data_IF_961312741332
#
_entry.id   IF_961312741332
#
_cell.length_a   1.000
_cell.length_b   1.000
_cell.length_c   1.000
_cell.angle_alpha   90.00
_cell.angle_beta   90.00
_cell.angle_gamma   90.00
#
_symmetry.space_group_name_H-M   'P 1'
#
loop_
_entity.id
_entity.type
_entity.pdbx_description
1 polymer ?
#
# COMPACT_ATOMS: atom_id res chain seq x y z
N UNK A 1 -23.83 22.19 58.72
CA UNK A 1 -24.73 21.40 57.13
C UNK A 1 -24.03 20.99 56.07
N UNK A 2 -23.62 19.55 56.58
CA UNK A 2 -23.09 18.89 55.66
C UNK A 2 -23.69 18.80 54.19
N UNK A 3 -23.30 19.14 53.19
CA UNK A 3 -24.02 19.39 52.11
C UNK A 3 -23.48 18.04 51.36
N UNK A 4 -24.23 17.19 51.14
CA UNK A 4 -23.83 15.49 50.96
C UNK A 4 -23.35 15.64 49.32
N UNK A 5 -22.57 15.54 48.79
CA UNK A 5 -22.05 15.91 47.58
C UNK A 5 -21.92 14.70 46.93
N UNK A 6 -22.82 14.00 46.36
CA UNK A 6 -23.20 12.35 45.74
C UNK A 6 -22.52 12.71 44.30
N UNK A 7 -21.21 12.28 44.21
CA UNK A 7 -21.20 12.04 42.33
C UNK A 7 -21.68 11.38 41.76
N UNK A 8 -21.62 12.68 40.59
CA UNK A 8 -22.91 12.45 39.49
C UNK A 8 -21.85 12.81 38.44
N UNK A 9 -22.22 11.68 37.18
CA UNK A 9 -21.67 11.25 36.36
C UNK A 9 -22.51 12.85 35.62
N UNK A 10 -21.24 13.18 34.82
CA UNK A 10 -21.04 14.95 34.34
C UNK A 10 -21.46 14.87 32.93
N UNK A 11 -22.01 14.27 32.49
CA UNK A 11 -22.66 13.40 30.83
C UNK A 11 -24.39 13.24 30.73
N UNK A 12 -24.09 12.17 31.40
CA UNK A 12 -25.70 11.82 31.99
C UNK A 12 -26.42 12.21 33.42
N UNK A 13 -25.63 12.73 34.59
CA UNK A 13 -26.17 13.33 35.46
C UNK A 13 -26.78 11.76 36.59
N UNK A 14 -26.64 10.60 36.10
CA UNK A 14 -26.71 9.57 37.43
C UNK A 14 -25.84 9.69 37.95
N UNK A 15 -26.23 8.92 39.58
CA UNK A 15 -25.81 9.40 40.50
C UNK A 15 -24.93 8.04 40.79
N UNK A 16 -23.56 8.25 41.47
CA UNK A 16 -22.56 6.89 41.69
C UNK A 16 -23.16 5.55 41.79
N UNK A 17 -24.49 5.53 42.58
CA UNK A 17 -25.70 4.69 43.02
C UNK A 17 -26.18 4.13 42.34
N UNK A 18 -26.79 4.54 40.78
CA UNK A 18 -27.18 4.20 39.76
C UNK A 18 -26.53 4.02 38.52
N UNK A 19 -25.03 3.97 38.42
CA UNK A 19 -23.81 3.47 37.75
C UNK A 19 -23.23 2.13 38.28
N UNK A 20 -22.54 1.51 37.22
CA UNK A 20 -21.49 0.20 37.96
C UNK A 20 -20.33 0.98 38.75
N UNK A 21 -19.44 2.16 38.13
CA UNK A 21 -18.90 2.89 38.52
C UNK A 21 -18.35 4.36 37.94
N UNK A 22 -18.26 5.23 38.60
CA UNK A 22 -17.91 6.38 37.70
C UNK A 22 -15.87 6.39 37.88
N UNK A 23 -15.42 6.92 36.56
CA UNK A 23 -14.28 7.58 36.43
C UNK A 23 -13.83 9.13 36.88
N UNK A 24 -13.33 9.16 37.96
CA UNK A 24 -12.83 10.39 37.92
C UNK A 24 -11.87 11.45 37.13
N UNK A 25 -12.31 12.48 36.55
CA UNK A 25 -11.80 13.15 36.22
C UNK A 25 -11.13 14.32 36.71
N UNK A 26 -10.26 15.24 36.00
CA UNK A 26 -9.82 16.86 37.18
C UNK A 26 -10.96 17.32 37.37
N UNK A 27 -12.13 18.01 36.72
CA UNK A 27 -13.07 18.37 37.18
C UNK A 27 -14.77 17.87 36.87
N UNK A 28 -14.89 16.91 36.79
CA UNK A 28 -16.08 15.81 36.71
C UNK A 28 -15.69 14.15 37.14
N UNK A 29 -16.97 13.80 36.54
CA UNK A 29 -16.63 12.31 36.15
C UNK A 29 -17.77 11.92 35.61
N UNK A 30 -17.32 10.62 34.85
CA UNK A 30 -17.93 10.07 33.56
C UNK A 30 -18.53 8.85 33.78
N UNK A 31 -19.52 8.25 33.90
CA UNK A 31 -19.92 6.75 34.31
C UNK A 31 -19.66 5.74 33.24
N UNK A 32 -19.56 4.47 33.76
CA UNK A 32 -19.07 3.12 32.34
C UNK A 32 -20.20 3.10 31.26
N UNK A 33 -21.45 3.89 31.43
CA UNK A 33 -22.12 3.21 30.42
C UNK A 33 -21.68 4.41 29.39
N UNK A 34 -21.65 5.93 29.55
CA UNK A 34 -21.15 6.97 29.25
C UNK A 34 -19.65 6.95 28.67
N UNK A 35 -18.93 6.25 29.56
CA UNK A 35 -17.41 6.22 28.59
C UNK A 35 -17.42 5.30 27.48
N UNK A 36 -18.26 4.02 27.78
CA UNK A 36 -18.60 3.01 26.60
C UNK A 36 -19.14 3.51 25.17
N UNK A 37 -20.26 4.49 25.64
CA UNK A 37 -20.96 5.05 24.62
C UNK A 37 -19.68 6.57 24.10
N UNK A 38 -19.09 7.04 24.57
CA UNK A 38 -18.12 8.01 23.83
C UNK A 38 -16.76 7.50 23.29
N UNK A 39 -16.84 6.19 23.85
CA UNK A 39 -15.86 5.39 22.89
C UNK A 39 -16.28 4.86 21.72
N UNK A 40 -17.81 4.55 21.76
CA UNK A 40 -18.44 4.28 20.51
C UNK A 40 -18.34 4.91 19.55
N UNK A 41 -18.90 6.28 19.73
CA UNK A 41 -18.72 7.90 19.38
C UNK A 41 -17.12 8.20 18.45
N UNK A 42 -16.33 8.26 19.55
CA UNK A 42 -15.25 8.23 19.17
C UNK A 42 -14.37 7.19 17.93
N UNK A 43 -14.86 5.82 17.87
CA UNK A 43 -14.54 5.46 16.98
C UNK A 43 -15.27 5.36 15.76
N UNK A 44 -17.24 5.69 15.50
CA UNK A 44 -17.68 6.04 14.96
C UNK A 44 -17.05 7.30 14.10
N UNK A 45 -16.41 8.05 14.95
CA UNK A 45 -16.30 9.91 14.92
C UNK A 45 -14.98 9.87 13.98
N UNK A 46 -14.16 8.78 14.49
CA UNK A 46 -12.86 7.88 13.61
C UNK A 46 -13.15 7.56 12.49
N UNK A 47 -14.08 6.65 12.72
CA UNK A 47 -14.25 5.63 11.87
C UNK A 47 -15.09 6.38 10.04
N UNK A 48 -15.94 7.36 10.53
CA UNK A 48 -16.93 7.86 9.85
C UNK A 48 -16.00 9.38 9.11
N UNK A 49 -14.83 9.12 8.86
CA UNK A 49 -13.85 9.50 8.53
C UNK A 49 -12.69 8.20 8.32
N UNK A 50 -13.11 8.07 6.84
CA UNK A 50 -13.11 6.47 5.93
C UNK A 50 -13.47 5.34 6.80
N UNK A 51 -14.01 4.83 6.21
CA UNK A 51 -14.17 3.15 6.06
C UNK A 51 -13.15 3.03 4.87
N UNK A 52 -12.05 3.29 5.68
CA UNK A 52 -10.57 2.39 4.89
C UNK A 52 -11.40 0.84 5.53
N UNK A 53 -11.91 0.10 4.56
CA UNK A 53 -12.01 -1.00 4.89
C UNK A 53 -10.60 -1.33 5.25
N UNK A 54 -10.61 -2.01 6.56
CA UNK A 54 -9.66 -2.49 7.53
C UNK A 54 -8.36 -2.63 7.03
N UNK A 55 -7.48 -2.24 6.99
CA UNK A 55 -6.19 -2.86 6.35
C UNK A 55 -6.11 -4.12 7.17
N UNK A 56 -6.50 -4.94 6.20
CA UNK A 56 -6.00 -6.32 6.96
C UNK A 56 -4.41 -6.20 7.04
N UNK A 57 -3.82 -6.11 8.60
CA UNK A 57 -2.77 -6.66 8.28
C UNK A 57 -2.19 -7.76 8.00
N UNK A 58 -1.66 -8.14 7.16
CA UNK A 58 -1.25 -9.13 6.04
C UNK A 58 -0.48 -9.90 7.57
N UNK A 59 -1.46 -10.47 8.18
CA UNK A 59 -0.66 -11.41 9.25
C UNK A 59 0.02 -12.73 8.49
N UNK A 60 0.95 -13.82 9.17
CA UNK A 60 2.06 -14.66 8.51
C UNK A 60 1.37 -15.68 8.74
N UNK A 61 -0.04 -15.78 9.54
CA UNK A 61 -0.84 -17.16 9.74
C UNK A 61 -2.30 -16.76 8.45
N UNK A 62 -2.17 -15.81 8.03
CA UNK A 62 -3.44 -15.39 6.99
C UNK A 62 -3.01 -15.44 5.55
N UNK A 63 -1.64 -15.40 5.46
CA UNK A 63 -0.86 -15.70 4.41
C UNK A 63 -0.85 -16.18 3.37
N UNK A 64 -1.91 -16.73 2.59
CA UNK A 64 -2.50 -18.09 1.79
C UNK A 64 -0.62 -18.46 1.47
N UNK A 65 -1.00 -19.84 1.08
CA UNK A 65 0.06 -20.28 0.68
C UNK A 65 0.41 -20.62 -1.25
N UNK A 66 1.29 -20.92 -1.42
CA UNK A 66 1.69 -20.82 -2.93
C UNK A 66 0.49 -22.08 -3.71
N UNK A 67 0.42 -22.98 -2.60
CA UNK A 67 -0.86 -23.74 -3.36
C UNK A 67 -2.42 -23.01 -3.17
N UNK A 68 -2.81 -22.27 -2.74
CA UNK A 68 -3.81 -21.61 -2.60
C UNK A 68 -3.83 -20.96 -3.61
N UNK A 69 -2.80 -19.51 -3.36
CA UNK A 69 -2.63 -18.81 -4.73
C UNK A 69 -2.74 -19.40 -6.06
N UNK A 70 -2.36 -20.28 -6.01
CA UNK A 70 -2.18 -21.02 -7.66
C UNK A 70 -3.79 -21.55 -7.73
N UNK A 71 -4.21 -22.30 -6.66
CA UNK A 71 -5.61 -22.48 -6.85
C UNK A 71 -6.88 -20.80 -6.86
N UNK A 72 -6.78 -20.06 -6.44
CA UNK A 72 -7.26 -18.87 -6.53
C UNK A 72 -7.24 -18.48 -8.56
N UNK A 73 -6.02 -18.25 -8.48
CA UNK A 73 -5.48 -18.00 -10.00
C UNK A 73 -6.34 -18.54 -10.97
N UNK A 74 -6.44 -19.93 -10.68
CA UNK A 74 -6.98 -21.42 -11.65
C UNK A 74 -8.78 -20.72 -11.92
N UNK A 75 -8.90 -19.81 -11.36
CA UNK A 75 -10.55 -19.36 -11.47
C UNK A 75 -10.57 -18.35 -12.08
N UNK A 76 -9.77 -17.76 -12.47
CA UNK A 76 -9.60 -16.84 -12.66
C UNK A 76 -9.07 -16.58 -14.84
N UNK A 77 -7.83 -17.48 -14.88
CA UNK A 77 -6.92 -17.63 -15.61
C UNK A 77 -7.00 -19.19 -15.91
N UNK A 78 -7.34 -19.02 -17.59
CA UNK A 78 -7.25 -20.92 -17.73
C UNK A 78 -5.84 -21.16 -18.44
N UNK A 79 -4.92 -22.19 -18.00
CA UNK A 79 -3.61 -22.53 -18.69
C UNK A 79 -2.63 -21.64 -17.79
N UNK A 80 -1.45 -21.42 -18.56
CA UNK A 80 -0.42 -20.89 -18.15
C UNK A 80 -0.06 -21.58 -16.26
N UNK A 81 -0.10 -22.56 -16.46
CA UNK A 81 -0.17 -23.12 -15.27
C UNK A 81 1.47 -23.18 -14.33
N UNK A 82 2.58 -23.04 -15.23
CA UNK A 82 4.05 -23.02 -14.87
C UNK A 82 4.04 -21.43 -14.66
N UNK A 83 3.87 -20.42 -14.82
CA UNK A 83 3.25 -19.04 -14.90
C UNK A 83 2.64 -18.92 -13.55
N UNK A 84 1.77 -19.13 -13.20
CA UNK A 84 1.13 -19.14 -11.79
C UNK A 84 1.71 -20.13 -10.75
N UNK A 85 2.66 -20.71 -11.38
CA UNK A 85 3.16 -21.66 -9.96
C UNK A 85 4.44 -21.04 -9.51
N UNK A 86 5.12 -20.37 -10.64
CA UNK A 86 6.48 -19.58 -10.27
C UNK A 86 5.88 -18.64 -9.58
N UNK A 87 4.96 -17.25 -10.04
CA UNK A 87 4.27 -16.34 -9.72
C UNK A 87 3.45 -16.30 -8.01
N UNK A 88 2.84 -17.36 -7.83
CA UNK A 88 2.20 -17.97 -6.59
C UNK A 88 3.72 -17.89 -5.26
N UNK A 89 4.53 -18.78 -6.02
CA UNK A 89 5.74 -18.69 -4.80
C UNK A 89 6.21 -17.15 -4.76
N UNK A 90 6.86 -17.02 -6.01
CA UNK A 90 7.69 -15.11 -5.70
C UNK A 90 6.63 -14.03 -4.66
N UNK A 91 5.41 -14.30 -5.34
CA UNK A 91 4.83 -13.30 -4.43
C UNK A 91 4.41 -13.92 -2.95
N UNK A 92 4.57 -15.01 -2.90
CA UNK A 92 4.60 -15.84 -1.12
C UNK A 92 5.53 -15.54 -0.53
N UNK A 93 6.71 -15.90 -1.50
CA UNK A 93 7.41 -15.48 -0.47
C UNK A 93 8.18 -13.51 -0.33
N UNK A 94 7.98 -12.79 -1.49
CA UNK A 94 7.64 -11.26 -1.03
C UNK A 94 7.02 -11.26 0.34
N UNK A 95 5.53 -11.60 0.66
CA UNK A 95 5.05 -10.90 1.69
C UNK A 95 5.09 -12.02 2.68
N UNK A 96 6.00 -13.07 3.20
CA UNK A 96 6.67 -13.69 4.29
C UNK A 96 7.84 -13.32 4.64
N UNK A 97 8.75 -12.69 3.39
CA UNK A 97 9.58 -11.41 3.73
C UNK A 97 9.18 -10.35 4.86
N UNK A 98 8.33 -9.64 4.18
CA UNK A 98 7.45 -8.42 4.84
C UNK A 98 7.00 -8.75 6.45
N UNK A 99 6.41 -10.01 6.36
CA UNK A 99 5.64 -10.73 7.79
C UNK A 99 6.87 -11.11 8.69
N UNK A 100 7.85 -11.75 8.01
CA UNK A 100 8.86 -12.26 8.82
C UNK A 100 9.48 -11.06 9.97
N UNK A 101 9.42 -11.26 11.26
CA UNK A 101 10.10 -10.28 12.08
C UNK A 101 11.73 -11.03 12.08
N UNK A 102 12.26 -9.72 12.29
CA UNK A 102 14.26 -10.22 12.59
C UNK A 102 14.35 -11.45 13.69
N UNK A 103 13.84 -12.74 13.53
CA UNK A 103 14.26 -13.83 14.57
C UNK A 103 15.53 -14.52 14.38
N UNK A 104 16.39 -13.84 14.50
CA UNK A 104 17.78 -14.15 14.55
C UNK A 104 18.49 -14.81 13.71
N UNK A 105 17.86 -15.72 12.73
CA UNK A 105 18.13 -16.74 11.81
C UNK A 105 19.24 -15.82 10.98
N UNK A 106 20.06 -16.49 10.47
CA UNK A 106 21.14 -16.16 9.52
C UNK A 106 20.73 -15.91 8.24
N UNK A 107 19.78 -16.32 7.97
CA UNK A 107 18.81 -16.04 6.05
C UNK A 107 18.11 -14.82 6.12
N UNK A 108 18.80 -14.11 5.37
CA UNK A 108 18.05 -12.39 5.02
C UNK A 108 17.67 -13.18 3.74
N UNK A 109 16.21 -12.86 3.66
CA UNK A 109 15.25 -12.82 2.26
C UNK A 109 15.75 -11.18 1.43
N UNK A 110 16.15 -11.25 0.51
CA UNK A 110 16.84 -10.03 -0.22
C UNK A 110 15.11 -10.27 -1.23
N UNK A 111 14.97 -9.01 -1.48
CA UNK A 111 14.33 -7.98 -2.29
C UNK A 111 13.84 -8.94 -3.58
N UNK A 112 12.84 -9.07 -4.32
CA UNK A 112 13.29 -9.42 -5.38
C UNK A 112 11.75 -9.18 -6.04
N UNK A 113 11.87 -8.87 -7.34
CA UNK A 113 11.06 -8.39 -8.62
C UNK A 113 10.25 -9.24 -9.14
N UNK A 114 9.52 -9.43 -9.89
CA UNK A 114 9.18 -10.32 -11.14
C UNK A 114 9.38 -9.60 -12.58
N UNK A 115 9.68 -10.99 -13.25
CA UNK A 115 9.48 -10.44 -15.00
C UNK A 115 8.58 -11.02 -15.47
N UNK A 116 7.29 -11.04 -16.22
CA UNK A 116 6.51 -11.41 -16.99
C UNK A 116 6.75 -11.39 -18.48
N UNK A 117 6.87 -12.33 -19.44
CA UNK A 117 7.34 -12.03 -20.60
C UNK A 117 6.21 -13.23 -21.22
N UNK A 118 5.89 -12.74 -22.38
CA UNK A 118 4.61 -13.39 -23.44
C UNK A 118 4.18 -12.30 -24.27
N UNK A 119 3.53 -13.06 -25.43
CA UNK A 119 2.35 -12.06 -26.21
C UNK A 119 1.77 -11.02 -25.72
N UNK A 120 1.60 -10.04 -26.00
CA UNK A 120 -0.29 -9.54 -26.08
C UNK A 120 -1.41 -10.24 -25.67
N UNK A 121 -2.02 -10.25 -25.00
CA UNK A 121 -3.55 -11.02 -24.52
C UNK A 121 -2.84 -12.84 -24.07
N UNK A 122 -2.06 -13.00 -23.47
CA UNK A 122 -1.24 -13.83 -22.44
C UNK A 122 -2.18 -13.93 -21.11
N UNK A 123 -2.97 -12.96 -20.86
CA UNK A 123 -3.10 -12.76 -19.44
C UNK A 123 -2.31 -12.20 -18.18
N UNK A 124 -1.13 -11.89 -18.63
CA UNK A 124 -0.07 -11.11 -17.57
C UNK A 124 -1.07 -9.94 -16.68
N UNK A 125 -1.48 -9.32 -16.81
CA UNK A 125 -1.93 -7.69 -16.36
C UNK A 125 -2.76 -8.75 -15.70
N UNK A 126 -4.13 -9.54 -15.82
CA UNK A 126 -5.08 -10.16 -15.08
C UNK A 126 -4.55 -11.28 -14.26
N UNK A 127 -3.03 -12.33 -14.30
CA UNK A 127 -2.62 -12.59 -13.07
C UNK A 127 -2.07 -11.49 -12.33
N UNK A 128 -1.39 -10.77 -12.30
CA UNK A 128 -1.24 -9.46 -11.41
C UNK A 128 -2.06 -8.91 -10.47
N UNK A 129 -3.46 -8.62 -11.39
CA UNK A 129 -4.28 -7.86 -10.55
C UNK A 129 -5.31 -9.08 -9.76
N UNK A 130 -5.22 -9.92 -10.26
CA UNK A 130 -6.08 -11.09 -9.61
C UNK A 130 -5.34 -11.61 -8.08
N UNK A 131 -3.77 -11.45 -8.47
CA UNK A 131 -3.13 -11.58 -6.95
C UNK A 131 -3.26 -10.12 -6.29
N UNK A 132 -3.08 -9.15 -6.26
CA UNK A 132 -3.71 -8.00 -5.39
C UNK A 132 -5.11 -7.92 -4.65
N UNK A 133 -5.90 -8.53 -5.66
CA UNK A 133 -7.28 -9.12 -5.10
C UNK A 133 -6.94 -9.82 -4.09
N UNK A 134 -6.60 -10.86 -3.84
CA UNK A 134 -6.45 -12.16 -3.23
C UNK A 134 -5.67 -11.59 -2.07
N UNK A 135 -4.74 -10.83 -1.92
CA UNK A 135 -4.03 -10.30 -1.31
C UNK A 135 -4.47 -8.89 -0.47
N UNK A 136 -5.37 -8.87 -0.94
CA UNK A 136 -6.49 -6.83 -0.15
C UNK A 136 -5.39 -6.40 -0.37
N UNK A 137 -4.23 -6.06 -1.40
CA UNK A 137 -3.12 -4.73 -1.07
C UNK A 137 -3.21 -3.69 -2.39
N UNK A 138 -2.87 -2.17 -1.98
CA UNK A 138 -3.28 -1.68 -2.98
C UNK A 138 -2.08 -2.59 -4.36
N UNK A 139 -3.11 -2.03 -5.63
CA UNK A 139 -2.74 -2.47 -6.76
C UNK A 139 -2.88 -1.20 -7.98
N UNK A 140 -2.04 -1.16 -8.48
CA UNK A 140 -1.55 0.06 -9.21
C UNK A 140 -1.03 -0.42 -10.77
N UNK A 141 -1.52 -0.30 -12.00
CA UNK A 141 -0.87 -0.30 -13.18
C UNK A 141 -0.60 0.56 -13.77
N UNK A 142 0.91 1.00 -14.91
CA UNK A 142 1.87 1.75 -15.35
C UNK A 142 1.99 1.45 -16.57
N UNK A 143 1.54 2.19 -17.82
CA UNK A 143 2.29 1.89 -18.71
C UNK A 143 3.91 2.53 -18.91
N UNK A 144 4.56 1.50 -19.19
CA UNK A 144 6.33 2.55 -19.25
C UNK A 144 6.36 3.41 -20.17
N UNK A 145 5.41 3.39 -21.55
CA UNK A 145 5.44 4.01 -22.63
C UNK A 145 5.41 5.42 -22.83
N UNK A 146 4.33 5.92 -21.22
CA UNK A 146 4.26 6.84 -21.03
C UNK A 146 5.28 8.21 -19.81
N UNK A 147 5.47 7.11 -19.66
CA UNK A 147 6.97 7.67 -18.46
C UNK A 147 8.22 8.36 -19.52
N UNK A 148 7.94 9.68 -18.20
CA UNK A 148 9.44 10.45 -18.70
C UNK A 148 10.54 10.71 -17.49
N UNK A 149 11.49 11.09 -18.21
CA UNK A 149 12.28 11.94 -16.90
C UNK A 149 12.01 12.96 -16.68
N UNK A 150 12.40 13.22 -15.49
CA UNK A 150 11.63 14.39 -14.54
C UNK A 150 11.61 15.66 -15.14
N UNK A 151 10.84 16.62 -15.34
CA UNK A 151 10.83 17.68 -16.17
C UNK A 151 10.34 17.87 -17.54
N UNK A 152 10.60 16.81 -18.07
CA UNK A 152 9.80 16.81 -19.69
C UNK A 152 8.28 16.95 -19.83
N UNK A 153 7.89 16.51 -20.82
CA UNK A 153 5.94 16.48 -21.16
C UNK A 153 6.15 15.15 -21.46
N UNK A 154 5.45 14.40 -20.16
CA UNK A 154 5.25 13.37 -19.91
C UNK A 154 4.80 12.64 -18.17
N UNK A 155 4.95 11.36 -18.06
CA UNK A 155 4.65 10.98 -16.61
C UNK A 155 5.85 11.13 -15.68
N UNK A 156 6.04 11.58 -14.86
CA UNK A 156 7.58 11.38 -14.24
C UNK A 156 7.21 9.82 -13.70
N UNK A 157 8.24 9.31 -13.47
CA UNK A 157 8.48 7.88 -12.97
C UNK A 157 8.06 7.95 -11.09
N UNK A 158 7.87 9.23 -10.52
CA UNK A 158 7.56 9.43 -9.21
C UNK A 158 5.50 9.02 -8.88
N UNK A 159 5.26 9.93 -10.58
CA UNK A 159 3.79 9.43 -10.49
C UNK A 159 2.95 8.02 -10.22
N UNK A 160 4.12 6.94 -10.54
CA UNK A 160 3.84 5.75 -10.06
C UNK A 160 3.50 5.57 -9.06
N UNK A 161 4.22 6.29 -8.37
CA UNK A 161 4.16 6.17 -6.45
C UNK A 161 2.77 6.83 -6.28
N UNK A 162 2.60 7.91 -6.84
CA UNK A 162 1.57 8.70 -6.64
C UNK A 162 0.14 7.94 -6.40
N UNK A 163 -0.18 7.03 -7.68
CA UNK A 163 -1.17 6.38 -8.34
C UNK A 163 -0.90 5.28 -7.47
N UNK A 164 -0.03 5.01 -6.84
CA UNK A 164 -0.23 3.68 -5.90
C UNK A 164 -0.69 4.45 -4.28
N UNK A 165 -0.55 5.23 -4.16
CA UNK A 165 -0.74 6.17 -2.85
C UNK A 165 -2.43 6.54 -2.74
N UNK A 166 -2.46 7.15 -3.97
CA UNK A 166 -4.09 7.33 -4.51
C UNK A 166 -5.12 5.80 -4.42
N UNK A 167 -4.36 4.58 -4.50
CA UNK A 167 -5.50 3.36 -4.35
C UNK A 167 -5.31 3.05 -2.87
N UNK A 168 -4.03 3.66 -2.08
CA UNK A 168 -4.21 3.58 -0.17
C UNK A 168 -4.67 4.46 -0.15
N UNK A 169 -5.79 5.16 -0.59
CA UNK A 169 -6.40 6.64 0.11
C UNK A 169 -4.95 7.59 0.94
N UNK A 170 -3.99 7.52 0.52
CA UNK A 170 -2.43 7.91 0.82
C UNK A 170 -2.21 7.25 3.06
N UNK A 171 -2.53 5.97 2.65
CA UNK A 171 -2.43 5.53 3.66
C UNK A 171 -0.58 5.27 3.51
N UNK A 172 0.46 5.78 3.88
CA UNK A 172 1.86 5.59 3.26
C UNK A 172 2.41 3.44 3.64
N UNK A 173 2.16 3.23 5.27
CA UNK A 173 2.25 1.48 4.66
C UNK A 173 1.29 0.79 4.33
N UNK A 174 0.37 1.66 4.01
CA UNK A 174 -0.24 0.52 3.05
C UNK A 174 0.48 0.63 1.59
N UNK A 175 0.76 1.54 1.11
CA UNK A 175 1.12 1.75 -0.45
C UNK A 175 2.51 0.74 -0.09
N UNK A 176 3.57 1.52 0.45
CA UNK A 176 4.18 0.54 0.91
C UNK A 176 4.45 -1.24 0.62
N UNK A 177 3.43 -1.70 0.80
CA UNK A 177 2.89 -2.94 0.89
C UNK A 177 2.21 -3.37 -0.35
N UNK A 178 2.12 -2.93 -0.95
CA UNK A 178 1.48 -2.59 -2.40
C UNK A 178 2.09 -3.11 -4.14
N UNK A 179 1.24 -3.48 -5.02
CA UNK A 179 2.05 -4.06 -6.08
C UNK A 179 2.03 -2.90 -7.61
N UNK A 180 2.71 -2.61 -7.62
CA UNK A 180 2.77 -2.24 -9.17
C UNK A 180 3.15 -3.05 -9.92
N UNK A 181 2.49 -3.10 -10.87
CA UNK A 181 2.52 -3.89 -12.68
C UNK A 181 2.90 -2.43 -13.27
N UNK A 182 4.10 -2.99 -14.44
CA UNK A 182 5.02 -1.93 -15.13
C UNK A 182 4.70 -2.84 -16.40
N UNK A 183 3.48 -2.12 -17.38
CA UNK A 183 3.27 -2.72 -18.78
C UNK A 183 4.22 -1.75 -19.32
N UNK A 184 4.51 -2.98 -20.40
CA UNK A 184 5.36 -2.18 -22.22
C UNK A 184 6.92 -2.25 -21.81
N UNK A 185 7.25 -3.03 -20.49
CA UNK A 185 8.52 -2.34 -20.17
C UNK A 185 9.42 -2.28 -21.09
N UNK A 186 9.41 -3.38 -22.18
CA UNK A 186 10.33 -3.63 -23.46
C UNK A 186 10.32 -2.15 -24.27
N UNK A 187 9.30 -1.47 -24.17
CA UNK A 187 9.11 -0.55 -25.22
C UNK A 187 10.11 0.73 -25.12
N UNK A 188 10.74 0.91 -23.77
CA UNK A 188 11.79 1.50 -22.94
C UNK A 188 12.74 1.52 -23.78
N UNK A 189 13.38 0.12 -23.69
CA UNK A 189 14.57 -0.29 -24.47
C UNK A 189 14.95 0.48 -25.96
N UNK A 190 14.00 1.37 -26.39
CA UNK A 190 14.77 1.62 -28.08
C UNK A 190 14.90 2.68 -27.96
N UNK A 191 16.44 2.55 -28.37
CA UNK A 191 17.08 4.00 -28.80
C UNK A 191 16.45 4.00 -29.82
N UNK A 192 16.22 5.13 -30.23
CA UNK A 192 16.04 6.20 -31.68
C UNK A 192 17.39 6.48 -32.35
N UNK A 193 17.24 5.17 -33.76
CA UNK A 193 18.37 5.03 -34.71
C UNK A 193 19.04 7.12 -35.21
N UNK A 194 18.41 7.98 -34.18
CA UNK A 194 18.87 8.96 -34.35
C UNK A 194 19.97 9.38 -33.82
N UNK A 195 21.66 9.62 -34.18
CA UNK A 195 22.42 10.22 -33.55
C UNK A 195 22.70 12.00 -33.23
N UNK A 196 20.95 11.84 -32.85
CA UNK A 196 20.83 13.77 -32.76
C UNK A 196 21.05 13.94 -31.11
N UNK A 197 21.86 15.00 -31.02
CA UNK A 197 22.46 16.06 -29.76
C UNK A 197 21.31 15.81 -29.14
N UNK A 198 20.14 15.37 -28.90
CA UNK A 198 19.08 15.54 -27.64
C UNK A 198 19.45 14.07 -26.47
N UNK A 199 19.82 14.53 -25.68
CA UNK A 199 19.30 14.03 -24.77
C UNK A 199 18.08 13.19 -25.00
N UNK A 200 18.08 11.41 -24.72
CA UNK A 200 17.03 10.34 -24.70
C UNK A 200 16.31 10.71 -23.57
N UNK A 201 15.11 11.31 -23.78
CA UNK A 201 15.03 11.78 -22.04
C UNK A 201 13.70 10.19 -22.10
N UNK A 202 13.43 9.78 -22.65
CA UNK A 202 11.93 8.68 -23.21
C UNK A 202 13.36 7.08 -22.76
N UNK A 203 14.27 7.18 -22.97
CA UNK A 203 14.99 5.84 -22.65
C UNK A 203 15.82 5.45 -21.55
N UNK A 204 17.00 5.94 -21.36
CA UNK A 204 18.05 6.26 -20.50
C UNK A 204 17.49 5.95 -18.91
N UNK A 205 17.30 7.57 -18.89
CA UNK A 205 17.09 8.30 -17.52
C UNK A 205 15.59 7.92 -16.98
N UNK A 206 15.06 7.50 -17.93
CA UNK A 206 13.53 6.21 -17.71
C UNK A 206 13.87 5.04 -17.17
N UNK A 207 14.77 4.21 -17.29
CA UNK A 207 15.46 3.46 -17.00
C UNK A 207 16.20 3.30 -16.10
N UNK A 208 17.04 4.07 -15.49
CA UNK A 208 17.52 4.46 -14.33
C UNK A 208 16.71 4.84 -13.12
N UNK A 209 15.65 5.46 -13.33
CA UNK A 209 14.92 6.07 -12.48
C UNK A 209 14.03 4.92 -11.77
N UNK A 210 13.25 4.00 -12.90
CA UNK A 210 12.85 2.69 -12.42
C UNK A 210 13.77 2.04 -11.98
N UNK A 211 14.92 1.82 -12.18
CA UNK A 211 15.83 0.95 -11.52
C UNK A 211 16.28 1.51 -9.76
N UNK A 212 15.85 2.38 -9.55
CA UNK A 212 16.24 2.72 -8.04
C UNK A 212 14.74 2.95 -7.14
N UNK A 213 13.62 2.64 -8.39
CA UNK A 213 12.35 2.49 -7.43
C UNK A 213 12.71 0.83 -7.40
N UNK A 214 12.60 -0.40 -8.03
CA UNK A 214 13.14 -1.45 -8.17
C UNK A 214 14.08 -1.79 -7.06
N UNK A 215 15.03 -1.45 -7.13
CA UNK A 215 16.42 -1.60 -5.97
C UNK A 215 15.38 -1.33 -4.69
N UNK A 216 14.44 -0.38 -4.17
CA UNK A 216 14.26 0.09 -2.88
C UNK A 216 15.09 1.45 -2.50
N UNK A 217 14.45 2.24 -2.59
CA UNK A 217 14.77 3.64 -1.63
C UNK A 217 13.62 4.51 -1.45
N UNK A 218 13.93 5.67 -0.73
CA UNK A 218 13.00 6.48 -0.28
C UNK A 218 12.59 7.29 -1.58
N UNK A 219 11.61 7.74 -1.84
CA UNK A 219 11.41 8.46 -2.91
C UNK A 219 10.15 9.52 -2.42
N UNK A 220 10.68 10.98 -2.61
CA UNK A 220 9.25 12.14 -1.84
C UNK A 220 8.67 12.70 -3.27
N UNK A 221 7.19 11.91 -2.86
CA UNK A 221 6.39 12.02 -3.66
C UNK A 221 5.08 13.25 -3.46
N UNK A 222 4.19 14.20 -4.66
CA UNK A 222 4.05 15.34 -4.30
C UNK A 222 2.71 14.35 -3.90
N UNK A 223 1.73 15.34 -2.97
CA UNK A 223 0.49 14.76 -2.16
C UNK A 223 -0.67 14.54 -3.15
N UNK A 224 -0.21 15.75 -4.34
CA UNK A 224 -1.57 15.56 -5.07
C UNK A 224 -0.60 15.58 -6.60
N UNK A 225 -1.11 14.10 -7.58
CA UNK A 225 -0.25 14.34 -9.08
C UNK A 225 -0.51 15.64 -9.55
N UNK A 226 0.88 16.27 -9.77
CA UNK A 226 0.98 17.41 -10.53
C UNK A 226 2.44 17.69 -10.53
N UNK A 227 2.84 18.86 -10.97
CA UNK A 227 4.22 19.54 -10.99
C UNK A 227 4.39 19.86 -9.15
N UNK A 228 5.79 19.51 -9.21
CA UNK A 228 6.50 20.20 -7.75
C UNK A 228 6.50 21.58 -7.39
N UNK A 229 5.38 21.72 -6.55
CA UNK A 229 5.53 23.61 -6.06
C UNK A 229 6.48 23.22 -4.66
N UNK A 230 7.58 24.18 -4.80
CA UNK A 230 8.76 24.20 -3.29
C UNK A 230 8.23 24.23 -2.35
N UNK A 231 7.08 24.88 -2.12
CA UNK A 231 5.98 25.45 -1.05
C UNK A 231 5.21 23.71 -0.50
N UNK A 232 5.25 22.95 -1.47
CA UNK A 232 4.83 21.57 -1.15
C UNK A 232 4.76 20.57 -0.23
N UNK A 233 4.55 20.16 1.02
CA UNK A 233 4.79 19.01 2.00
C UNK A 233 4.87 17.80 0.65
N UNK A 234 5.94 17.01 0.41
CA UNK A 234 6.60 16.20 -0.03
C UNK A 234 6.10 14.47 1.13
N UNK A 235 5.28 13.60 0.28
CA UNK A 235 5.33 12.51 1.29
C UNK A 235 5.87 11.60 0.72
N UNK A 236 7.19 10.63 1.71
CA UNK A 236 8.18 9.72 1.96
C UNK A 236 7.59 8.26 1.74
N UNK A 237 7.94 7.99 0.91
CA UNK A 237 7.45 6.85 0.14
C UNK A 237 8.90 5.29 0.04
N UNK A 238 8.63 4.50 0.87
CA UNK A 238 9.76 3.22 0.66
C UNK A 238 9.50 2.09 -0.33
N UNK A 239 10.41 2.26 -1.18
CA UNK A 239 9.98 0.77 -2.60
C UNK A 239 10.49 -0.30 -1.98
N UNK A 240 11.58 -0.50 -0.86
CA UNK A 240 12.09 -1.31 -0.78
C UNK A 240 11.11 -2.54 -0.52
N UNK A 241 9.60 -2.43 0.08
CA UNK A 241 8.69 -3.48 0.55
C UNK A 241 7.14 -3.54 -0.55
N UNK A 242 7.48 -2.23 -1.84
CA UNK A 242 6.12 -2.28 -3.14
C UNK A 242 6.91 -3.69 -4.00
N UNK A 243 6.23 -4.41 -4.13
CA UNK A 243 5.99 -5.37 -5.09
C UNK A 243 6.28 -5.00 -6.58
N UNK A 244 7.03 -5.20 -7.10
CA UNK A 244 7.24 -4.64 -9.11
C UNK A 244 7.19 -6.02 -9.73
N UNK A 245 6.08 -6.09 -10.61
CA UNK A 245 6.02 -7.01 -11.52
C UNK A 245 5.54 -6.59 -13.08
#
# INVERSE_FOLDING_TARGET
ESKNNKKRCSFCGRSENEVGFLITGMNGYICDSCATQAYEITQEAMGAGKQSAGATRLNLKELPKPVEIKNFLDQYVIGQDDAKRFLAVSVYNHYKRLLQKDSGDDVEIEKSNIIMVGSTGTGKTLLARTIAKLLHVPFTIVDATVLTEAGYVGEDIESILTRLLQVADYNVPEAEQGIVFIDEIDKIARKGDNPSITRDVSGEGVQQGLLKLLEGSVVNVPPQGGRKHPDQKMIPVNTKNILFI
#
